data_IF_028319931637
#
_entry.id   IF_028319931637
#
_cell.length_a   1.000
_cell.length_b   1.000
_cell.length_c   1.000
_cell.angle_alpha   90.00
_cell.angle_beta   90.00
_cell.angle_gamma   90.00
#
_symmetry.space_group_name_H-M   'P 1'
#
loop_
_entity.id
_entity.type
_entity.pdbx_description
1 polymer ?
#
# COMPACT_ATOMS: atom_id res chain seq x y z
N UNK A 1 -10.13 12.20 9.99
CA UNK A 1 -10.75 11.80 8.21
C UNK A 1 -11.45 10.69 8.15
N UNK A 2 -10.69 9.73 8.15
CA UNK A 2 -11.79 8.23 7.55
C UNK A 2 -12.19 7.50 8.66
N UNK A 3 -12.14 8.39 10.17
CA UNK A 3 -13.21 7.89 11.18
C UNK A 3 -14.23 9.08 10.99
N UNK A 4 -14.22 9.61 10.51
CA UNK A 4 -15.29 10.95 10.41
C UNK A 4 -14.91 12.09 11.62
N UNK A 5 -14.35 12.07 11.84
CA UNK A 5 -13.94 12.88 13.12
C UNK A 5 -13.10 14.28 12.61
N UNK A 6 -13.00 14.37 11.81
CA UNK A 6 -12.23 15.62 11.00
C UNK A 6 -13.16 15.30 9.70
N UNK A 7 -13.72 16.44 8.95
CA UNK A 7 -14.81 16.42 8.02
C UNK A 7 -14.41 17.71 6.77
N UNK A 8 -13.56 18.61 7.52
CA UNK A 8 -13.24 19.73 6.65
C UNK A 8 -11.62 20.08 6.75
N UNK A 9 -11.43 20.37 5.88
CA UNK A 9 -9.78 20.76 5.53
C UNK A 9 -9.35 21.69 6.36
N UNK A 10 -10.11 23.09 7.30
CA UNK A 10 -9.53 24.18 8.08
C UNK A 10 -9.46 23.47 8.82
N UNK A 11 -10.13 21.93 9.80
CA UNK A 11 -10.09 21.55 10.89
C UNK A 11 -8.23 21.37 11.17
N UNK A 12 -7.68 20.83 9.24
CA UNK A 12 -6.27 20.53 9.80
C UNK A 12 -5.35 21.70 8.94
N UNK A 13 -5.57 22.24 9.12
CA UNK A 13 -5.17 23.64 8.69
C UNK A 13 -5.22 24.22 7.32
N UNK A 14 -5.82 23.37 6.36
CA UNK A 14 -6.24 23.83 5.28
C UNK A 14 -7.29 25.03 4.51
N UNK A 15 -7.35 25.00 3.48
CA UNK A 15 -8.82 25.73 3.27
C UNK A 15 -9.95 25.67 3.57
N UNK A 16 -10.80 26.10 3.99
CA UNK A 16 -12.34 26.02 4.29
C UNK A 16 -13.33 24.80 2.84
N UNK A 17 -13.33 24.09 3.54
CA UNK A 17 -13.95 22.99 2.51
C UNK A 17 -14.02 21.34 2.96
N UNK A 18 -15.21 20.17 2.44
CA UNK A 18 -15.18 19.49 2.76
C UNK A 18 -14.60 18.33 2.51
N UNK A 19 -13.90 17.85 3.53
CA UNK A 19 -12.92 16.67 2.81
C UNK A 19 -13.94 15.22 2.08
N UNK A 20 -12.84 15.14 0.94
CA UNK A 20 -13.83 13.79 0.39
C UNK A 20 -12.97 12.77 0.58
N UNK A 21 -13.02 11.74 1.09
CA UNK A 21 -12.07 10.42 1.62
C UNK A 21 -12.61 9.31 0.66
N UNK A 22 -12.21 8.99 -0.67
CA UNK A 22 -12.81 7.79 -1.26
C UNK A 22 -11.73 6.40 -0.45
N UNK A 23 -12.58 5.43 -0.92
CA UNK A 23 -12.25 3.97 -0.30
C UNK A 23 -11.86 3.31 -1.09
N UNK A 24 -11.69 2.11 -0.90
CA UNK A 24 -11.54 0.78 -1.88
C UNK A 24 -12.68 0.07 -1.36
N UNK A 25 -12.87 -0.86 -2.53
CA UNK A 25 -14.29 -1.72 -1.81
C UNK A 25 -13.73 -2.67 -0.73
N UNK A 26 -14.33 -3.44 0.43
CA UNK A 26 -13.85 -4.21 1.26
C UNK A 26 -12.24 -5.68 1.25
N UNK A 27 -12.81 -6.31 0.23
CA UNK A 27 -12.00 -7.42 -0.18
C UNK A 27 -11.22 -6.83 -1.30
N UNK A 28 -10.44 -5.46 -1.39
CA UNK A 28 -9.17 -5.43 -2.18
C UNK A 28 -7.94 -5.23 -1.04
N UNK A 29 -7.43 -5.28 -1.62
CA UNK A 29 -5.62 -5.69 -1.14
C UNK A 29 -5.02 -4.22 -0.24
N UNK A 30 -5.24 -3.15 -1.71
CA UNK A 30 -5.03 -1.74 -0.73
C UNK A 30 -5.89 -0.98 0.49
N UNK A 31 -7.39 -2.03 0.12
CA UNK A 31 -8.18 -1.85 1.71
C UNK A 31 -7.97 -2.37 2.83
N UNK A 32 -7.39 -3.96 2.46
CA UNK A 32 -6.37 -4.66 3.71
C UNK A 32 -5.38 -4.10 4.28
N UNK A 33 -4.01 -3.57 3.47
CA UNK A 33 -3.31 -2.64 4.01
C UNK A 33 -3.71 -1.36 4.62
N UNK A 34 -4.79 -0.52 4.13
CA UNK A 34 -4.92 0.51 4.66
C UNK A 34 -5.49 0.49 6.38
N UNK A 35 -6.22 -0.65 6.21
CA UNK A 35 -6.94 -0.65 7.21
C UNK A 35 -5.37 -1.67 9.12
N UNK A 36 -4.44 -2.30 8.01
CA UNK A 36 -3.57 -2.68 8.97
C UNK A 36 -2.91 -1.52 9.17
N UNK A 37 -2.21 -0.67 8.26
CA UNK A 37 -1.37 0.05 8.39
C UNK A 37 -1.24 2.02 8.67
N UNK A 38 -2.64 2.57 8.54
CA UNK A 38 -2.92 3.08 8.53
C UNK A 38 -4.10 3.43 10.11
N UNK A 39 -5.37 2.16 9.92
CA UNK A 39 -6.54 2.63 10.75
C UNK A 39 -6.01 1.83 11.88
N UNK A 40 -5.12 0.57 11.86
CA UNK A 40 -4.45 0.38 13.27
C UNK A 40 -5.66 -0.32 14.41
N UNK A 41 -6.60 -0.80 13.86
CA UNK A 41 -7.81 -1.33 14.72
C UNK A 41 -9.00 -0.29 14.75
N UNK A 42 -8.38 1.06 14.26
CA UNK A 42 -9.90 1.95 14.56
C UNK A 42 -10.98 1.41 13.00
N UNK A 43 -12.06 1.57 13.20
CA UNK A 43 -13.18 1.53 12.20
C UNK A 43 -13.01 2.81 11.05
N UNK A 44 -13.03 2.94 10.06
CA UNK A 44 -13.39 3.85 9.07
C UNK A 44 -14.64 3.81 9.19
N UNK A 45 -15.34 5.39 8.92
CA UNK A 45 -16.50 5.80 8.67
C UNK A 45 -16.98 4.58 7.24
N UNK A 46 -18.56 4.51 7.35
CA UNK A 46 -19.39 3.76 5.73
C UNK A 46 -19.57 4.70 4.93
N UNK A 47 -18.56 5.00 3.60
CA UNK A 47 -18.36 5.65 2.57
C UNK A 47 -19.45 5.97 2.05
N UNK A 48 -19.54 7.14 1.37
CA UNK A 48 -20.58 7.17 0.13
C UNK A 48 -20.56 6.21 -0.96
N UNK A 49 -21.48 5.66 -1.48
CA UNK A 49 -21.30 4.71 -2.80
C UNK A 49 -20.01 5.01 -3.78
N UNK A 50 -20.10 6.65 -4.49
CA UNK A 50 -19.94 7.00 -5.37
C UNK A 50 -18.18 7.50 -4.75
N UNK A 51 -17.98 7.10 -3.67
CA UNK A 51 -16.71 7.53 -3.36
C UNK A 51 -15.60 5.98 -2.96
N UNK A 52 -16.91 4.95 -3.38
CA UNK A 52 -16.27 3.26 -3.08
C UNK A 52 -15.43 3.03 -4.46
N UNK A 53 -14.27 3.07 -4.50
CA UNK A 53 -13.55 2.50 -5.92
C UNK A 53 -13.31 0.99 -6.10
N UNK A 54 -13.92 0.45 -6.76
CA UNK A 54 -13.96 -1.07 -7.52
C UNK A 54 -12.04 -1.42 -7.80
N UNK A 55 -11.27 -0.27 -8.49
CA UNK A 55 -10.14 -0.75 -8.89
C UNK A 55 -9.15 0.46 -8.09
N UNK A 56 -7.28 -0.07 -8.23
CA UNK A 56 -6.81 0.88 -8.18
C UNK A 56 -6.49 1.99 -8.58
N UNK A 57 -6.46 1.77 -9.90
CA UNK A 57 -6.83 2.81 -11.19
C UNK A 57 -8.16 3.90 -11.08
N UNK A 58 -9.05 3.57 -10.39
CA UNK A 58 -10.12 4.88 -10.08
C UNK A 58 -10.36 5.07 -9.09
N UNK A 59 -9.73 4.41 -7.99
CA UNK A 59 -9.29 5.47 -6.91
C UNK A 59 -8.61 6.55 -7.15
N UNK A 60 -7.23 6.35 -7.81
CA UNK A 60 -6.14 7.36 -8.63
C UNK A 60 -6.80 8.52 -9.03
N UNK A 61 -8.10 7.53 -10.48
CA UNK A 61 -8.64 8.84 -11.01
C UNK A 61 -9.67 9.71 -10.78
N UNK A 62 -10.67 9.06 -9.57
CA UNK A 62 -11.26 9.37 -9.03
C UNK A 62 -10.89 10.63 -8.04
N UNK A 63 -9.55 10.60 -7.35
CA UNK A 63 -9.02 12.15 -6.16
C UNK A 63 -8.60 12.41 -7.52
N UNK A 64 -8.06 12.07 -8.80
CA UNK A 64 -7.08 13.38 -9.72
C UNK A 64 -8.14 14.05 -10.33
N UNK A 65 -9.63 13.22 -10.53
CA UNK A 65 -10.39 14.13 -11.62
C UNK A 65 -11.44 14.68 -10.63
N UNK A 66 -11.20 14.87 -9.34
CA UNK A 66 -12.37 15.79 -8.48
C UNK A 66 -12.51 16.85 -8.29
N UNK A 67 -13.31 17.68 -9.28
CA UNK A 67 -13.63 18.97 -9.37
C UNK A 67 -14.82 19.86 -8.25
N UNK A 68 -14.71 19.11 -7.41
CA UNK A 68 -15.80 19.81 -6.45
C UNK A 68 -15.39 20.58 -5.47
N UNK A 69 -16.30 21.04 -4.48
CA UNK A 69 -16.18 21.88 -3.44
C UNK A 69 -15.16 21.09 -2.71
N UNK A 70 -13.42 21.80 -2.13
CA UNK A 70 -13.01 20.99 -1.43
C UNK A 70 -11.57 20.01 -1.83
N UNK A 71 -11.07 19.12 -1.53
CA UNK A 71 -9.91 18.38 -2.10
C UNK A 71 -10.78 16.90 -1.36
N UNK A 72 -10.20 16.15 -2.82
CA UNK A 72 -10.51 14.38 -2.30
C UNK A 72 -8.72 13.96 -1.83
N UNK A 73 -9.65 12.85 -1.15
CA UNK A 73 -7.89 12.01 -0.21
C UNK A 73 -8.45 10.63 -0.55
N UNK A 74 -7.49 10.12 -0.91
CA UNK A 74 -6.70 8.44 -1.46
C UNK A 74 -5.96 7.82 -0.87
N UNK A 75 -5.90 6.86 -0.82
CA UNK A 75 -4.32 5.37 -0.68
C UNK A 75 -4.62 4.86 -2.12
N UNK A 76 -3.11 4.45 -2.04
CA UNK A 76 -2.66 3.37 -3.12
C UNK A 76 -1.26 2.86 -2.69
N UNK A 77 -0.98 1.97 -3.29
CA UNK A 77 0.15 1.49 -3.28
C UNK A 77 0.99 2.66 -4.09
N UNK A 78 2.16 3.05 -3.53
CA UNK A 78 3.48 3.69 -3.89
C UNK A 78 3.62 3.40 -5.48
N UNK A 79 3.67 2.38 -5.74
CA UNK A 79 4.24 2.24 -7.87
C UNK A 79 3.37 2.67 -8.47
N UNK A 80 1.89 2.23 -8.02
CA UNK A 80 0.48 2.38 -8.53
C UNK A 80 0.76 4.33 -8.97
N UNK A 81 0.75 4.69 -7.64
CA UNK A 81 0.33 6.26 -7.67
C UNK A 81 1.42 7.15 -8.65
N UNK A 82 2.76 6.71 -8.10
CA UNK A 82 3.91 7.46 -9.20
C UNK A 82 4.20 6.92 -10.23
N UNK A 83 3.95 5.52 -10.46
CA UNK A 83 4.53 4.87 -12.35
C UNK A 83 3.59 4.81 -13.13
N UNK A 84 2.48 4.00 -12.11
CA UNK A 84 1.61 3.57 -13.52
C UNK A 84 0.82 4.50 -13.49
N UNK A 85 0.39 5.21 -12.65
CA UNK A 85 -0.94 6.18 -12.94
C UNK A 85 -0.61 7.78 -12.46
N UNK A 86 0.56 7.90 -12.63
CA UNK A 86 1.40 9.08 -12.43
C UNK A 86 0.41 10.11 -12.86
N UNK A 87 -0.16 11.13 -12.30
CA UNK A 87 -1.20 11.83 -12.32
C UNK A 87 -0.65 13.56 -11.86
N UNK A 88 -0.81 14.81 -12.77
CA UNK A 88 -0.28 15.46 -12.24
C UNK A 88 -1.18 16.50 -11.30
N UNK A 89 -2.47 16.11 -11.47
CA UNK A 89 -3.45 16.27 -10.44
C UNK A 89 -2.85 16.22 -8.81
N UNK A 90 -2.16 15.16 -8.58
CA UNK A 90 -2.37 14.35 -7.31
C UNK A 90 -1.27 14.68 -6.83
N UNK A 91 -1.12 15.17 -5.83
CA UNK A 91 0.25 15.29 -4.92
C UNK A 91 0.40 13.88 -3.66
N UNK A 92 1.17 13.49 -3.58
CA UNK A 92 1.55 12.57 -2.80
C UNK A 92 1.85 12.96 -1.19
N UNK A 93 1.56 12.46 -0.24
CA UNK A 93 1.15 13.03 1.18
C UNK A 93 2.54 12.50 1.86
N UNK A 94 3.20 13.47 2.68
CA UNK A 94 4.04 13.18 3.49
C UNK A 94 3.63 12.56 4.92
N UNK A 95 3.83 11.27 5.34
CA UNK A 95 3.73 11.05 6.45
C UNK A 95 4.82 10.74 7.64
N UNK A 96 4.11 11.07 8.81
CA UNK A 96 4.94 11.94 10.28
C UNK A 96 5.91 12.73 9.66
N UNK A 97 5.86 13.60 8.37
CA UNK A 97 7.04 14.59 7.91
C UNK A 97 7.80 13.56 6.68
N UNK A 98 7.55 12.48 6.46
CA UNK A 98 8.60 12.15 5.39
C UNK A 98 7.86 11.60 4.56
N UNK A 99 8.20 12.35 3.02
CA UNK A 99 7.71 12.24 1.98
C UNK A 99 7.89 10.32 1.35
N UNK A 100 6.96 9.79 0.30
CA UNK A 100 7.47 8.35 0.58
C UNK A 100 8.25 8.83 -1.25
N UNK A 101 9.17 7.86 -1.20
CA UNK A 101 10.24 7.74 -2.46
C UNK A 101 10.60 6.50 -2.27
N UNK A 102 11.46 5.86 -3.77
CA UNK A 102 12.04 5.23 -3.20
C UNK A 102 13.19 5.16 -2.60
N UNK A 103 14.22 5.88 -2.03
CA UNK A 103 14.81 6.37 -0.65
C UNK A 103 14.56 5.71 0.53
N UNK A 104 13.30 6.67 0.65
CA UNK A 104 12.29 6.61 2.11
C UNK A 104 11.54 5.33 2.13
N UNK A 105 11.23 4.61 1.50
CA UNK A 105 10.41 3.51 1.37
C UNK A 105 12.14 2.06 1.66
N UNK A 106 12.83 2.38 0.66
CA UNK A 106 14.06 1.47 0.93
C UNK A 106 14.89 1.14 2.09
N UNK A 107 15.51 3.10 2.75
CA UNK A 107 15.72 2.66 4.10
C UNK A 107 14.68 2.82 5.37
N UNK A 108 13.69 2.34 5.11
CA UNK A 108 12.47 2.44 5.50
C UNK A 108 12.14 3.39 6.67
N UNK A 109 12.30 4.70 6.33
CA UNK A 109 11.97 5.89 7.27
C UNK A 109 10.50 6.03 6.67
N UNK A 110 9.82 5.94 5.51
CA UNK A 110 8.59 6.12 5.41
C UNK A 110 8.10 4.95 5.72
N UNK A 111 6.95 5.30 6.91
CA UNK A 111 6.57 4.56 8.51
C UNK A 111 5.46 3.90 7.23
N UNK A 112 5.00 4.02 6.57
CA UNK A 112 3.74 2.80 5.59
C UNK A 112 4.26 1.66 4.47
N UNK A 113 5.28 1.45 4.77
CA UNK A 113 5.40 0.29 4.33
C UNK A 113 5.04 -0.98 4.44
N UNK A 114 5.25 -1.90 3.31
CA UNK A 114 4.89 -3.36 3.10
C UNK A 114 5.02 -4.04 2.47
N UNK A 115 5.81 -5.28 2.58
CA UNK A 115 6.47 -6.44 1.95
C UNK A 115 5.73 -6.56 0.79
N UNK A 116 6.33 -7.03 -0.45
CA UNK A 116 5.70 -7.79 -0.97
C UNK A 116 6.57 -9.52 -1.09
N UNK A 117 6.28 -10.46 -1.40
CA UNK A 117 6.61 -11.81 -1.39
C UNK A 117 6.47 -12.56 -2.16
N UNK A 118 7.74 -13.71 -2.94
CA UNK A 118 7.90 -14.18 -3.54
C UNK A 118 7.33 -15.51 -2.87
N UNK A 119 5.85 -16.31 -3.77
CA UNK A 119 5.67 -17.56 -2.95
C UNK A 119 5.95 -18.83 -3.72
N UNK A 120 6.34 -19.82 -3.30
CA UNK A 120 6.24 -21.14 -3.99
C UNK A 120 6.02 -22.31 -3.20
N UNK A 121 5.69 -23.46 -3.77
CA UNK A 121 5.10 -24.42 -2.94
C UNK A 121 6.01 -25.12 -2.03
N UNK A 122 5.77 -25.41 -0.61
CA UNK A 122 6.59 -25.69 0.59
C UNK A 122 7.67 -27.51 -0.55
N UNK A 123 6.07 -28.06 -1.00
CA UNK A 123 7.13 -29.23 -1.56
C UNK A 123 7.85 -29.27 -2.99
N UNK A 124 8.01 -28.12 -3.26
CA UNK A 124 8.94 -27.67 -4.57
C UNK A 124 9.91 -28.22 -4.68
N UNK A 125 10.16 -29.05 -6.09
CA UNK A 125 11.56 -30.26 -6.11
C UNK A 125 12.86 -28.75 -5.96
N UNK A 126 13.92 -29.57 -5.43
CA UNK A 126 15.19 -29.09 -5.12
C UNK A 126 15.68 -28.38 -6.40
N UNK A 127 16.06 -29.01 -7.74
CA UNK A 127 16.11 -29.26 -9.04
C UNK A 127 14.88 -28.23 -10.07
N UNK A 128 14.00 -27.93 -9.10
CA UNK A 128 12.79 -27.01 -10.38
C UNK A 128 12.90 -25.95 -10.90
N UNK A 129 12.76 -25.35 -11.87
CA UNK A 129 12.94 -24.63 -12.61
C UNK A 129 12.56 -23.28 -11.64
N UNK A 130 11.23 -23.43 -10.68
CA UNK A 130 10.37 -22.44 -9.63
C UNK A 130 11.76 -21.81 -8.75
N UNK A 131 12.41 -22.94 -8.13
CA UNK A 131 13.32 -22.79 -7.10
C UNK A 131 14.67 -21.95 -8.34
N UNK A 132 14.65 -22.17 -9.31
CA UNK A 132 16.27 -21.34 -10.32
C UNK A 132 15.60 -20.06 -9.57
N UNK A 133 14.73 -19.85 -10.33
CA UNK A 133 13.73 -18.32 -10.41
C UNK A 133 13.85 -17.71 -9.04
N UNK A 134 13.81 -18.31 -7.94
CA UNK A 134 12.94 -17.83 -6.46
C UNK A 134 14.84 -17.39 -6.73
N UNK A 135 15.99 -18.45 -6.36
CA UNK A 135 17.53 -18.39 -6.00
C UNK A 135 17.72 -16.87 -7.28
N UNK A 136 17.45 -16.98 -8.15
CA UNK A 136 18.32 -15.86 -9.14
C UNK A 136 17.54 -14.84 -8.95
N UNK A 137 16.48 -14.91 -8.40
CA UNK A 137 15.57 -13.45 -8.07
C UNK A 137 16.69 -12.57 -6.62
N UNK A 138 17.16 -13.68 -5.57
CA UNK A 138 17.56 -13.01 -4.80
C UNK A 138 19.04 -12.99 -5.25
N UNK A 139 19.59 -13.33 -6.09
CA UNK A 139 21.20 -12.78 -6.75
C UNK A 139 21.39 -10.78 -7.17
N UNK A 140 22.39 -10.55 -7.26
CA UNK A 140 22.18 -9.32 -7.28
C UNK A 140 21.94 -8.63 -8.72
N UNK A 141 21.92 -9.94 -9.34
CA UNK A 141 21.58 -9.33 -11.09
C UNK A 141 19.75 -8.95 -10.28
N UNK A 142 19.39 -10.36 -10.07
CA UNK A 142 17.80 -10.42 -10.23
C UNK A 142 17.20 -9.20 -9.16
N UNK A 143 18.25 -9.21 -7.92
CA UNK A 143 17.25 -7.26 -6.78
C UNK A 143 17.97 -6.15 -8.71
N UNK A 144 18.54 -6.13 -9.36
CA UNK A 144 19.16 -5.04 -10.40
C UNK A 144 17.37 -5.22 -11.06
N UNK A 145 17.11 -6.22 -11.42
CA UNK A 145 15.61 -6.34 -12.20
C UNK A 145 14.63 -5.43 -11.32
N UNK A 146 14.96 -5.98 -10.34
CA UNK A 146 13.69 -5.36 -9.46
C UNK A 146 13.94 -3.92 -9.56
N UNK A 147 14.36 -3.48 -9.32
CA UNK A 147 15.14 -2.08 -9.03
C UNK A 147 14.65 -1.88 -9.98
N UNK A 148 15.38 -1.85 -11.62
CA UNK A 148 14.94 -1.44 -12.24
C UNK A 148 13.44 -1.37 -13.08
N UNK A 149 12.78 -1.90 -12.38
CA UNK A 149 11.26 -2.60 -12.67
C UNK A 149 10.31 -1.39 -11.10
N UNK A 150 11.35 -0.51 -10.90
CA UNK A 150 11.06 -0.05 -9.64
C UNK A 150 10.24 -0.56 -8.48
N UNK A 151 10.56 -1.95 -7.92
CA UNK A 151 10.54 -2.36 -6.81
C UNK A 151 11.44 -1.81 -5.87
N UNK A 152 11.24 -1.81 -4.47
CA UNK A 152 12.34 -0.90 -3.84
C UNK A 152 12.32 -2.33 -2.80
N UNK A 153 14.28 -2.71 -3.23
CA UNK A 153 14.53 -3.94 -2.35
C UNK A 153 15.05 -2.84 -1.13
N UNK A 154 15.04 -3.23 0.16
CA UNK A 154 15.10 -3.04 1.44
C UNK A 154 16.76 -3.16 1.83
N UNK A 155 17.28 -2.30 2.17
CA UNK A 155 18.69 -2.46 2.14
C UNK A 155 19.41 -2.96 3.27
N UNK A 156 20.14 -3.67 2.97
CA UNK A 156 20.84 -4.77 4.19
C UNK A 156 21.20 -4.21 5.32
N UNK A 157 20.83 -4.17 6.82
CA UNK A 157 21.14 -3.88 7.77
C UNK A 157 20.17 -3.37 8.68
N UNK A 158 18.73 -3.21 7.96
CA UNK A 158 17.66 -2.69 9.09
C UNK A 158 17.15 -3.69 9.36
N UNK A 159 16.79 -3.54 10.51
CA UNK A 159 15.94 -4.50 11.24
C UNK A 159 14.67 -5.19 10.96
N UNK A 160 15.03 -5.88 10.05
CA UNK A 160 13.58 -6.84 9.78
C UNK A 160 12.72 -6.71 10.91
N UNK A 161 11.67 -6.28 10.68
CA UNK A 161 10.16 -6.68 11.52
C UNK A 161 10.12 -7.76 11.31
N UNK A 162 9.95 -8.66 12.41
CA UNK A 162 10.12 -9.87 12.54
C UNK A 162 8.88 -9.93 12.36
N UNK A 163 8.56 -10.81 11.40
CA UNK A 163 6.94 -11.29 11.42
C UNK A 163 6.75 -11.85 12.35
N UNK A 164 6.12 -11.41 13.62
CA UNK A 164 5.74 -11.32 14.61
C UNK A 164 4.21 -11.59 14.12
N UNK A 165 3.91 -13.07 13.07
CA UNK A 165 2.29 -13.31 12.83
C UNK A 165 2.18 -14.59 12.66
N UNK A 166 1.60 -15.58 13.29
CA UNK A 166 1.96 -17.16 13.08
C UNK A 166 0.87 -17.00 11.74
N UNK A 167 1.76 -18.19 10.78
CA UNK A 167 1.45 -18.28 9.52
C UNK A 167 0.12 -18.42 9.53
N UNK A 168 -0.82 -17.05 8.73
CA UNK A 168 -2.47 -16.99 8.62
C UNK A 168 -2.46 -18.94 8.01
N UNK A 169 -1.84 -19.76 7.62
CA UNK A 169 -1.82 -20.91 7.35
C UNK A 169 -2.20 -22.37 8.08
N UNK A 170 -1.18 -22.17 9.16
CA UNK A 170 -1.11 -23.15 10.27
C UNK A 170 -2.15 -23.28 11.18
N UNK A 171 -3.84 -23.01 10.81
CA UNK A 171 -4.49 -24.37 11.73
C UNK A 171 -5.96 -24.42 10.73
N UNK A 172 -6.38 -25.24 10.18
CA UNK A 172 -7.39 -26.11 10.21
C UNK A 172 -7.31 -27.46 10.00
N UNK A 173 -6.87 -28.30 10.88
CA UNK A 173 -7.28 -29.53 10.95
C UNK A 173 -8.67 -29.95 11.07
N UNK A 174 -9.14 -30.16 9.97
CA UNK A 174 -10.47 -30.61 9.95
C UNK A 174 -10.67 -32.09 10.94
N UNK A 175 -12.09 -31.92 11.91
CA UNK A 175 -12.00 -33.31 12.56
C UNK A 175 -12.64 -34.13 11.64
N UNK A 176 -12.47 -35.52 11.58
CA UNK A 176 -12.37 -36.24 10.84
C UNK A 176 -14.64 -37.05 11.08
#
# INVERSE_FOLDING_TARGET
>A
IYTAQLTDWSEVGGEPGPIQPFQRNPDSGSQTLFMKLLMRGKQPMTPPTELVQQTMGGLIDGVAAFDGSGSALGYSVYYYASLMYGNPNLKLLAVDGVAPSNESIGNQSYPLTNDFYLVIRADEPADSPVRALRDWLLTDEGKRLLEEENYVWARAGMPQQSAGAGNPFESSSLPG
#
